data_IF_708397720913
#
_entry.id   IF_708397720913
#
_cell.length_a   1.000
_cell.length_b   1.000
_cell.length_c   1.000
_cell.angle_alpha   90.00
_cell.angle_beta   90.00
_cell.angle_gamma   90.00
#
_symmetry.space_group_name_H-M   'P 1'
#
loop_
_entity.id
_entity.type
_entity.pdbx_description
1 polymer ?
#
# COMPACT_ATOMS: atom_id res chain seq x y z
N UNK A 1 15.91 1.13 29.58
CA UNK A 1 14.47 0.92 28.54
C UNK A 1 15.55 0.84 26.93
N UNK A 2 14.98 0.27 26.24
CA UNK A 2 15.52 0.37 24.79
C UNK A 2 14.45 1.49 24.68
N UNK A 3 14.96 2.15 23.55
CA UNK A 3 14.11 3.27 22.54
C UNK A 3 14.14 3.06 21.10
N UNK A 4 12.71 3.12 21.31
CA UNK A 4 11.89 3.39 19.17
C UNK A 4 11.63 4.86 19.07
N UNK A 5 12.13 4.88 18.17
CA UNK A 5 11.32 6.33 17.79
C UNK A 5 10.29 5.67 16.93
N UNK A 6 9.40 6.64 16.86
CA UNK A 6 7.88 6.72 15.82
C UNK A 6 7.57 8.25 15.64
N UNK A 7 7.52 8.13 14.24
CA UNK A 7 6.83 9.02 13.24
C UNK A 7 5.84 8.32 12.50
N UNK A 8 4.72 8.73 12.54
CA UNK A 8 3.55 9.23 12.29
C UNK A 8 3.30 10.31 10.93
N UNK A 9 3.32 9.85 9.94
CA UNK A 9 2.66 10.95 8.78
C UNK A 9 1.49 10.86 8.44
N UNK A 10 0.59 11.80 9.15
CA UNK A 10 -1.07 11.76 9.14
C UNK A 10 -1.46 11.96 8.05
N UNK A 11 -0.91 12.60 7.10
CA UNK A 11 -1.93 12.42 5.65
C UNK A 11 -1.25 11.44 4.81
N UNK A 12 -0.56 10.65 5.07
CA UNK A 12 -0.17 9.45 4.00
C UNK A 12 -1.14 8.27 4.06
N UNK A 13 -1.15 8.11 3.01
CA UNK A 13 -2.50 6.87 2.39
C UNK A 13 -3.67 7.71 1.91
N UNK A 14 -3.53 8.41 2.08
CA UNK A 14 -5.25 9.30 1.75
C UNK A 14 -5.66 9.11 0.49
N UNK A 15 -4.38 9.91 -0.41
CA UNK A 15 -4.80 9.78 -2.11
C UNK A 15 -5.15 8.71 -2.73
N UNK A 16 -4.29 7.86 -2.32
CA UNK A 16 -4.52 6.01 -3.34
C UNK A 16 -6.34 5.77 -3.22
N UNK A 17 -7.30 6.08 -2.19
CA UNK A 17 -8.31 5.47 -2.01
C UNK A 17 -9.69 6.67 -2.80
N UNK A 18 -8.38 7.98 -3.19
CA UNK A 18 -9.66 8.53 -3.96
C UNK A 18 -9.05 8.88 -5.65
N UNK A 19 -8.44 8.08 -5.68
CA UNK A 19 -7.68 8.09 -7.27
C UNK A 19 -6.68 9.72 -7.37
N UNK A 20 -6.00 10.07 -6.75
CA UNK A 20 -5.63 11.66 -6.68
C UNK A 20 -4.04 11.38 -6.67
N UNK A 21 -3.48 9.68 -6.79
CA UNK A 21 -2.21 9.34 -7.44
C UNK A 21 -1.45 10.55 -6.67
N UNK A 22 -1.59 9.73 -5.52
CA UNK A 22 -0.51 10.81 -4.48
C UNK A 22 -1.48 11.62 -3.26
N UNK A 23 -0.93 12.25 -2.32
CA UNK A 23 -1.18 13.43 -1.22
C UNK A 23 -0.69 14.37 -1.46
N UNK A 24 0.45 14.76 -1.72
CA UNK A 24 1.11 15.56 -1.82
C UNK A 24 0.47 16.94 -2.93
N UNK A 25 0.26 18.23 -2.17
CA UNK A 25 -0.23 19.15 -2.35
C UNK A 25 -1.92 18.97 -2.87
N UNK A 26 -2.75 18.35 -2.61
CA UNK A 26 -3.99 17.32 -2.77
C UNK A 26 -4.75 17.00 -1.67
N UNK A 27 -4.35 16.99 -0.23
CA UNK A 27 -4.42 17.12 0.55
C UNK A 27 -6.41 17.09 1.15
N UNK A 28 -6.93 18.62 0.65
CA UNK A 28 -7.67 19.49 -0.01
C UNK A 28 -8.98 18.82 -0.73
N UNK A 29 -8.10 18.38 -1.92
CA UNK A 29 -9.15 17.19 -2.85
C UNK A 29 -9.15 16.02 -2.23
N UNK A 30 -8.68 15.64 -1.85
CA UNK A 30 -8.53 14.26 -0.97
C UNK A 30 -9.55 13.92 -0.13
N UNK A 31 -9.62 15.22 1.02
CA UNK A 31 -10.77 15.27 2.00
C UNK A 31 -12.05 15.66 1.44
N UNK A 32 -12.29 16.09 0.40
CA UNK A 32 -12.86 16.64 -0.33
C UNK A 32 -13.77 15.62 -1.48
N UNK A 33 -12.99 14.81 -1.51
CA UNK A 33 -13.37 12.95 -2.21
C UNK A 33 -13.39 12.12 -1.15
N UNK A 34 -13.33 12.47 -0.26
CA UNK A 34 -14.47 11.57 1.35
C UNK A 34 -13.00 10.45 1.74
N UNK A 35 -11.65 10.85 0.93
CA UNK A 35 -10.49 10.38 1.98
C UNK A 35 -9.99 10.13 3.30
N UNK A 36 -10.02 9.30 4.17
CA UNK A 36 -10.18 9.31 5.32
C UNK A 36 -8.34 9.05 5.95
N UNK A 37 -8.30 9.49 6.98
CA UNK A 37 -6.34 9.15 7.45
C UNK A 37 -6.34 7.88 7.80
N UNK A 38 -5.71 7.05 6.76
CA UNK A 38 -5.22 5.82 7.57
C UNK A 38 -4.03 5.51 7.79
N UNK A 39 -2.66 6.18 8.34
CA UNK A 39 -1.84 5.93 8.73
C UNK A 39 -1.53 6.30 10.93
N UNK A 40 -2.70 6.44 10.94
CA UNK A 40 -2.82 6.10 12.61
C UNK A 40 -3.28 4.82 12.91
N UNK A 41 -3.99 4.65 12.50
CA UNK A 41 -4.55 2.82 12.60
C UNK A 41 -3.77 1.64 12.02
N UNK A 42 -3.17 2.27 11.20
CA UNK A 42 -2.03 1.26 10.35
C UNK A 42 -0.51 1.36 11.18
N UNK A 43 -0.19 2.44 12.28
CA UNK A 43 0.80 2.25 13.18
C UNK A 43 -0.09 1.70 14.27
N UNK A 44 -1.02 1.93 14.76
CA UNK A 44 -1.57 1.15 15.68
C UNK A 44 -1.38 -0.29 15.44
N UNK A 45 -2.18 -0.69 14.48
CA UNK A 45 -1.71 -2.14 14.46
C UNK A 45 -0.17 -2.90 14.33
N UNK A 46 0.84 -2.04 14.22
CA UNK A 46 2.35 -2.10 14.26
C UNK A 46 2.71 -2.21 15.79
N UNK A 47 2.41 -1.46 16.36
CA UNK A 47 2.74 -0.78 17.94
C UNK A 47 1.97 -1.71 18.80
N UNK A 48 0.76 -2.68 18.43
CA UNK A 48 0.06 -3.92 18.91
C UNK A 48 0.95 -5.24 19.30
N UNK A 49 1.81 -4.94 18.16
CA UNK A 49 3.00 -6.53 18.24
C UNK A 49 4.05 -5.96 19.76
N UNK A 50 4.23 -4.99 20.08
CA UNK A 50 5.34 -4.51 21.32
C UNK A 50 4.59 -3.94 21.96
N UNK A 51 3.15 -4.23 22.47
CA UNK A 51 2.76 -4.03 24.07
C UNK A 51 3.22 -5.04 25.22
N UNK A 52 3.33 -6.78 24.34
CA UNK A 52 4.26 -6.99 25.84
C UNK A 52 5.67 -6.68 26.36
N UNK A 53 6.21 -6.03 25.22
CA UNK A 53 7.46 -5.41 25.74
C UNK A 53 7.06 -4.06 26.17
N UNK A 54 6.24 -3.49 26.25
CA UNK A 54 5.76 -1.86 27.02
C UNK A 54 6.65 -1.52 28.08
N UNK A 55 7.02 -2.05 29.08
CA UNK A 55 7.56 -1.56 30.56
C UNK A 55 9.16 -1.49 29.82
N UNK A 56 9.63 -1.70 29.03
CA UNK A 56 10.75 -1.71 28.63
C UNK A 56 11.30 -1.25 27.36
N UNK A 57 10.41 -0.50 26.59
CA UNK A 57 10.22 0.12 25.67
C UNK A 57 9.57 2.18 26.02
N UNK A 58 11.01 2.63 25.44
CA UNK A 58 10.30 4.24 25.42
C UNK A 58 10.16 4.44 24.29
N UNK A 59 9.44 5.23 24.12
CA UNK A 59 8.74 5.60 22.52
C UNK A 59 8.80 6.71 22.55
N UNK A 60 10.32 7.24 21.19
CA UNK A 60 10.03 8.94 21.33
C UNK A 60 9.65 9.53 19.88
N UNK A 61 8.75 10.29 19.76
CA UNK A 61 8.04 10.93 18.74
C UNK A 61 7.68 12.57 18.77
N UNK A 62 6.82 12.18 17.94
CA UNK A 62 6.53 13.76 17.93
C UNK A 62 4.74 14.07 18.71
N UNK A 63 4.69 15.53 18.74
CA UNK A 63 3.03 15.42 19.63
C UNK A 63 2.24 14.97 18.53
N UNK A 64 0.97 15.00 19.08
CA UNK A 64 -0.34 14.70 18.77
C UNK A 64 -0.86 13.70 17.58
N UNK A 65 -0.75 14.08 16.25
CA UNK A 65 -1.47 13.18 15.29
C UNK A 65 0.24 12.18 14.65
N UNK A 66 1.37 13.02 14.81
CA UNK A 66 2.89 12.32 14.58
C UNK A 66 3.17 10.91 15.46
N UNK A 67 2.18 10.48 16.29
CA UNK A 67 3.10 9.39 16.84
C UNK A 67 2.41 9.64 18.60
N UNK A 68 2.58 11.01 19.27
CA UNK A 68 2.44 11.07 20.59
C UNK A 68 0.94 10.63 20.90
N UNK A 69 0.08 11.16 20.32
CA UNK A 69 -1.25 10.84 20.90
C UNK A 69 -1.95 9.11 21.16
N UNK A 70 -1.29 8.42 20.07
CA UNK A 70 -1.36 7.18 19.76
C UNK A 70 -0.57 6.58 20.77
N UNK A 71 0.73 6.83 20.87
CA UNK A 71 1.58 5.85 21.69
C UNK A 71 1.18 6.00 23.29
N UNK A 72 0.75 7.35 23.55
CA UNK A 72 -0.17 7.49 24.98
C UNK A 72 -1.20 7.09 25.50
N UNK A 73 -2.02 6.70 24.55
CA UNK A 73 -3.27 6.03 24.22
C UNK A 73 -3.11 4.92 24.46
N UNK A 74 -2.33 3.95 23.83
CA UNK A 74 -1.56 2.85 23.65
C UNK A 74 -1.00 2.37 25.46
N UNK A 75 -0.39 3.45 26.16
CA UNK A 75 -0.07 3.61 27.57
C UNK A 75 1.45 3.21 26.98
N UNK A 76 2.09 3.20 26.15
CA UNK A 76 3.59 3.19 26.17
C UNK A 76 4.38 4.95 27.20
N UNK A 77 5.39 4.19 27.86
CA UNK A 77 6.24 5.61 28.02
C UNK A 77 6.54 6.53 27.07
N UNK A 78 6.56 7.81 26.96
CA UNK A 78 6.57 8.54 25.76
C UNK A 78 7.82 9.58 26.57
N UNK A 79 8.56 10.24 25.37
CA UNK A 79 9.27 11.30 25.22
C UNK A 79 8.99 11.75 23.81
N UNK A 80 8.30 13.12 23.89
CA UNK A 80 7.75 14.03 23.12
C UNK A 80 8.89 14.87 22.46
N UNK A 81 9.70 15.02 20.93
CA UNK A 81 10.09 15.95 20.88
C UNK A 81 9.17 17.30 19.89
N UNK A 82 9.38 18.78 19.82
CA UNK A 82 8.85 19.76 19.31
C UNK A 82 8.10 20.27 19.82
N UNK A 83 8.42 21.78 19.61
CA UNK A 83 7.77 22.72 20.74
C UNK A 83 5.93 22.75 20.18
N UNK A 84 5.00 23.01 21.42
CA UNK A 84 3.85 23.05 21.27
C UNK A 84 2.95 23.94 20.00
N UNK A 85 3.81 24.37 18.95
CA UNK A 85 3.14 25.38 18.33
C UNK A 85 1.89 24.00 17.71
N UNK A 86 1.14 24.55 17.04
CA UNK A 86 -0.67 24.34 16.57
C UNK A 86 -0.99 22.38 15.94
N UNK A 87 0.61 22.15 15.62
CA UNK A 87 0.59 20.67 15.11
C UNK A 87 0.58 19.97 16.50
N UNK A 88 0.23 20.56 17.94
CA UNK A 88 -0.05 19.55 19.11
C UNK A 88 -1.37 19.17 19.45
N UNK A 89 -2.40 19.65 18.98
CA UNK A 89 -3.75 19.25 18.92
C UNK A 89 -4.16 17.60 17.96
N UNK A 90 -4.26 16.37 18.53
CA UNK A 90 -4.83 15.26 18.02
C UNK A 90 -6.09 15.53 17.36
N UNK A 91 -6.25 15.46 16.06
CA UNK A 91 -7.58 15.51 15.72
C UNK A 91 -8.91 15.71 16.50
N UNK A 92 -9.69 16.19 17.27
CA UNK A 92 -10.57 16.40 17.63
C UNK A 92 -11.65 15.03 17.22
N UNK A 93 -12.47 14.38 17.34
CA UNK A 93 -12.80 13.29 17.02
C UNK A 93 -14.39 14.10 16.31
N UNK A 94 -14.65 13.60 15.30
CA UNK A 94 -15.93 14.09 14.54
C UNK A 94 -15.28 15.42 13.70
N UNK A 95 -14.00 16.10 13.29
CA UNK A 95 -13.76 17.02 11.84
C UNK A 95 -14.12 16.66 10.93
N UNK A 96 -14.98 16.94 10.23
CA UNK A 96 -15.18 16.81 8.61
C UNK A 96 -14.57 18.21 7.51
N UNK A 97 -14.70 17.54 6.33
CA UNK A 97 -14.30 18.50 5.32
C UNK A 97 -13.27 19.72 5.89
N UNK A 98 -13.38 21.09 5.83
CA UNK A 98 -11.82 21.85 5.04
C UNK A 98 -11.65 22.08 6.53
N UNK A 99 -12.29 21.70 7.88
CA UNK A 99 -11.46 21.22 9.24
C UNK A 99 -10.44 20.14 9.69
N UNK A 100 -10.90 19.16 8.76
CA UNK A 100 -10.49 18.03 8.70
C UNK A 100 -8.63 18.24 7.92
N UNK A 101 -8.92 18.94 6.94
CA UNK A 101 -7.82 19.61 5.93
C UNK A 101 -6.76 20.61 6.64
N UNK A 102 -7.30 21.50 6.96
CA UNK A 102 -6.71 22.17 7.97
C UNK A 102 -5.72 21.21 9.02
N UNK A 103 -6.66 20.74 10.03
CA UNK A 103 -5.74 20.69 10.62
C UNK A 103 -4.43 19.20 10.44
N UNK A 104 -5.03 18.39 9.14
CA UNK A 104 -4.03 17.62 8.46
C UNK A 104 -2.90 18.24 7.87
N UNK A 105 -3.00 19.80 7.50
CA UNK A 105 -2.23 20.81 6.94
C UNK A 105 -0.86 21.29 7.83
N UNK A 106 -1.17 20.85 9.04
CA UNK A 106 -0.50 21.44 10.12
C UNK A 106 0.82 20.41 10.21
N UNK A 107 1.42 19.44 9.72
CA UNK A 107 2.54 18.89 9.55
C UNK A 107 3.17 18.53 8.20
N UNK A 108 4.07 19.24 7.87
CA UNK A 108 5.28 18.98 6.98
C UNK A 108 6.73 17.99 6.59
N UNK A 109 6.63 17.51 5.82
CA UNK A 109 8.08 16.96 5.70
C UNK A 109 9.26 17.48 6.10
N UNK A 110 8.89 19.06 6.53
CA UNK A 110 10.20 19.43 7.16
C UNK A 110 10.34 18.97 8.85
N UNK A 111 8.98 19.04 9.20
CA UNK A 111 8.48 18.74 10.56
C UNK A 111 8.84 16.80 10.90
N UNK A 112 8.68 15.78 9.68
CA UNK A 112 9.43 14.60 9.84
C UNK A 112 10.83 14.99 9.82
N UNK A 113 11.28 15.46 8.82
CA UNK A 113 13.25 15.55 8.92
C UNK A 113 13.76 15.87 10.17
N UNK A 114 12.92 16.90 11.02
CA UNK A 114 13.44 17.54 12.03
C UNK A 114 13.24 16.74 13.68
N UNK A 115 12.39 15.79 13.23
CA UNK A 115 11.91 14.63 13.98
C UNK A 115 12.13 13.33 13.79
N UNK A 116 13.14 13.03 13.22
CA UNK A 116 13.81 11.81 12.74
C UNK A 116 15.69 12.46 13.03
N UNK A 117 15.59 13.29 12.82
CA UNK A 117 17.25 13.74 13.45
C UNK A 117 17.07 13.64 14.98
N UNK A 118 16.47 13.91 15.79
CA UNK A 118 15.79 14.44 17.10
C UNK A 118 16.01 13.06 17.49
N UNK A 119 15.54 12.13 16.96
CA UNK A 119 15.06 10.35 17.36
C UNK A 119 16.43 9.95 17.07
N UNK A 120 17.40 9.96 16.25
CA UNK A 120 18.64 9.35 16.02
C UNK A 120 19.48 9.89 16.83
N UNK A 121 19.88 11.48 16.82
CA UNK A 121 20.70 11.91 18.34
C UNK A 121 20.23 11.14 19.63
N UNK A 122 19.00 11.00 19.85
CA UNK A 122 18.27 10.14 20.87
C UNK A 122 18.99 9.07 21.16
N UNK A 123 19.84 8.32 20.14
CA UNK A 123 20.26 6.79 20.02
C UNK A 123 18.74 5.95 19.87
N UNK A 124 17.80 6.10 19.55
CA UNK A 124 16.70 5.12 19.30
C UNK A 124 17.49 3.67 18.37
N UNK A 125 17.06 2.54 18.76
CA UNK A 125 17.72 1.16 18.63
C UNK A 125 16.91 0.83 17.28
N UNK A 126 15.80 1.28 17.12
CA UNK A 126 15.11 1.47 15.80
C UNK A 126 14.27 2.68 15.81
N UNK A 127 13.90 2.84 14.19
CA UNK A 127 13.01 4.04 14.44
C UNK A 127 12.16 3.33 13.12
N UNK A 128 10.19 3.13 13.74
CA UNK A 128 9.38 3.11 13.20
C UNK A 128 8.90 4.48 12.30
N UNK A 129 8.39 4.30 11.04
CA UNK A 129 7.70 5.27 10.16
C UNK A 129 6.41 5.00 9.38
N UNK A 130 5.37 5.41 9.38
CA UNK A 130 4.26 5.25 9.21
C UNK A 130 4.04 6.04 7.89
N UNK A 131 3.96 5.72 6.67
CA UNK A 131 3.99 6.71 5.32
C UNK A 131 4.03 6.45 4.01
N UNK A 132 4.64 6.74 2.85
CA UNK A 132 4.67 6.21 1.78
C UNK A 132 5.60 6.55 1.40
N UNK A 133 6.07 7.15 0.15
CA UNK A 133 7.57 6.33 -0.37
C UNK A 133 8.33 7.64 -0.45
N UNK A 134 7.37 9.08 -0.71
CA UNK A 134 7.71 10.43 -0.18
C UNK A 134 8.22 10.21 1.03
N UNK A 135 7.35 9.58 2.30
CA UNK A 135 8.05 9.57 3.57
C UNK A 135 9.10 8.92 3.84
N UNK A 136 9.66 8.05 3.26
CA UNK A 136 10.77 7.18 3.10
C UNK A 136 11.84 7.97 2.92
N UNK A 137 11.62 9.04 1.77
CA UNK A 137 12.77 10.14 1.31
C UNK A 137 13.33 10.82 2.26
N UNK A 138 11.80 11.52 2.91
CA UNK A 138 12.04 12.16 4.34
C UNK A 138 13.01 11.74 5.44
N UNK A 139 12.82 10.65 5.58
CA UNK A 139 13.62 9.59 6.83
C UNK A 139 14.76 9.50 6.12
N UNK A 140 15.16 9.31 4.97
CA UNK A 140 16.93 8.88 4.44
C UNK A 140 17.46 10.18 4.89
N UNK A 141 16.78 11.16 3.99
CA UNK A 141 17.53 12.76 4.07
C UNK A 141 17.71 13.14 5.53
N UNK A 142 17.09 12.44 6.52
CA UNK A 142 16.92 13.04 7.89
C UNK A 142 18.34 11.83 8.87
N UNK A 143 18.17 10.52 8.37
CA UNK A 143 19.55 10.05 9.59
C UNK A 143 19.86 9.33 8.01
N UNK A 144 20.10 9.09 6.68
CA UNK A 144 20.82 8.40 6.51
C UNK A 144 20.21 6.47 6.59
N UNK A 145 21.77 5.67 6.34
CA UNK A 145 21.99 4.57 6.60
C UNK A 145 22.14 4.24 8.11
N UNK A 146 22.68 5.14 8.33
CA UNK A 146 23.44 4.86 10.42
C UNK A 146 22.28 4.46 11.20
N UNK A 147 20.59 4.89 10.93
CA UNK A 147 19.45 4.52 11.70
C UNK A 147 18.48 3.44 11.01
N UNK A 148 18.70 2.65 11.94
CA UNK A 148 17.66 1.63 11.55
C UNK A 148 16.28 1.64 11.66
N UNK A 149 15.62 1.66 10.26
CA UNK A 149 14.14 2.24 10.13
C UNK A 149 13.53 0.68 9.88
N UNK A 150 12.17 1.06 10.08
CA UNK A 150 11.30 -0.30 9.79
C UNK A 150 9.84 0.73 9.32
N UNK A 151 9.68 0.88 7.64
CA UNK A 151 8.80 1.45 7.15
C UNK A 151 7.49 0.58 7.53
N UNK A 152 6.54 1.55 8.11
CA UNK A 152 5.03 1.40 7.99
C UNK A 152 4.21 1.55 7.26
N UNK A 153 3.68 0.66 5.99
CA UNK A 153 3.20 1.07 4.83
C UNK A 153 1.73 1.55 5.56
N UNK A 154 1.80 3.13 4.92
CA UNK A 154 0.36 3.67 5.43
C UNK A 154 -0.36 3.55 4.13
N UNK A 155 0.37 3.77 3.01
CA UNK A 155 -0.39 3.27 1.44
C UNK A 155 0.11 2.47 0.68
N UNK A 156 -0.54 2.78 -0.94
CA UNK A 156 -0.24 1.32 -1.69
C UNK A 156 0.60 1.37 -3.03
N UNK A 157 1.00 2.57 -2.61
CA UNK A 157 2.57 3.43 -3.62
C UNK A 157 3.40 3.38 -2.95
N UNK A 158 3.92 2.04 -2.35
CA UNK A 158 5.26 2.09 -1.48
C UNK A 158 6.23 0.85 -2.69
N UNK A 159 7.05 1.72 -3.32
CA UNK A 159 8.10 1.15 -4.29
C UNK A 159 8.85 0.73 -3.00
N UNK A 160 9.73 1.37 -1.89
CA UNK A 160 10.88 1.20 -1.37
C UNK A 160 10.92 -0.20 -0.93
N UNK A 161 11.46 -1.11 -1.38
CA UNK A 161 11.64 -1.96 -0.16
C UNK A 161 12.29 -2.10 1.45
N UNK A 162 12.26 -0.40 2.07
CA UNK A 162 12.21 -0.24 3.03
C UNK A 162 11.19 -0.91 4.13
N UNK A 163 9.67 -0.87 3.70
CA UNK A 163 8.38 -1.45 4.51
C UNK A 163 8.61 -2.82 5.12
N UNK A 164 8.14 -2.91 5.78
CA UNK A 164 7.04 -4.41 5.94
C UNK A 164 6.49 -4.34 4.82
N UNK A 165 5.87 -5.80 4.74
CA UNK A 165 4.61 -6.55 3.97
C UNK A 165 3.32 -6.13 4.24
N UNK A 166 3.05 -5.64 5.59
CA UNK A 166 1.92 -4.83 6.23
C UNK A 166 2.44 -3.96 7.55
N UNK A 167 1.57 -3.56 8.33
CA UNK A 167 1.60 -2.67 9.28
C UNK A 167 2.11 -3.96 10.41
N UNK A 168 1.33 -4.92 10.65
CA UNK A 168 1.33 -5.81 11.74
C UNK A 168 2.80 -6.48 11.68
N UNK A 169 3.39 -7.57 10.53
CA UNK A 169 4.70 -7.45 10.08
C UNK A 169 5.82 -6.61 10.71
N UNK A 170 5.71 -5.00 10.14
CA UNK A 170 6.22 -3.71 10.32
C UNK A 170 6.47 -4.36 12.45
N UNK A 171 5.46 -4.20 12.93
CA UNK A 171 5.33 -4.61 14.35
C UNK A 171 6.25 -5.80 14.73
N UNK A 172 6.12 -6.74 13.82
CA UNK A 172 6.40 -8.27 14.34
C UNK A 172 8.05 -7.91 14.15
N UNK A 173 8.70 -7.66 13.33
CA UNK A 173 9.73 -6.68 12.90
C UNK A 173 10.38 -6.06 13.95
N UNK A 174 9.38 -5.30 14.66
CA UNK A 174 9.79 -4.44 16.06
C UNK A 174 10.16 -5.34 16.84
N UNK A 175 9.05 -5.95 17.25
CA UNK A 175 9.63 -7.00 18.60
C UNK A 175 10.41 -7.58 18.23
N UNK A 176 10.81 -8.42 17.41
CA UNK A 176 12.09 -9.38 17.63
C UNK A 176 13.30 -8.60 17.52
N UNK A 177 13.59 -7.31 16.93
CA UNK A 177 14.59 -6.26 17.33
C UNK A 177 14.43 -6.46 18.49
N UNK A 178 13.68 -5.89 18.95
CA UNK A 178 14.10 -5.36 20.30
C UNK A 178 14.04 -6.15 21.41
N UNK A 179 13.26 -7.59 21.25
CA UNK A 179 13.33 -8.67 21.77
C UNK A 179 15.09 -9.80 21.58
N UNK A 180 15.68 -8.90 21.02
CA UNK A 180 17.06 -9.36 19.88
C UNK A 180 17.06 -10.93 19.62
N UNK A 181 15.64 -11.57 19.00
CA UNK A 181 15.81 -12.50 17.81
C UNK A 181 16.62 -12.54 17.10
N UNK A 182 16.23 -10.98 16.53
CA UNK A 182 16.76 -10.66 15.14
C UNK A 182 17.29 -9.66 15.53
N UNK A 183 18.64 -9.46 15.13
CA UNK A 183 20.06 -8.98 14.66
C UNK A 183 20.78 -8.53 13.37
N UNK A 184 20.32 -9.42 12.71
CA UNK A 184 21.05 -9.34 10.91
C UNK A 184 19.95 -7.68 10.17
N UNK A 185 20.71 -7.40 9.62
CA UNK A 185 19.75 -5.82 9.03
C UNK A 185 20.78 -6.00 7.58
N UNK A 186 20.13 -5.35 6.52
CA UNK A 186 20.11 -4.90 5.05
C UNK A 186 19.99 -3.76 4.60
N UNK A 187 20.72 -3.08 3.79
CA UNK A 187 20.73 -1.94 3.26
C UNK A 187 19.43 -2.05 2.01
N UNK A 188 18.20 -1.19 2.06
CA UNK A 188 17.42 -1.20 0.72
C UNK A 188 17.20 0.17 0.30
N UNK A 189 16.97 -0.04 -0.80
CA UNK A 189 16.34 1.04 -1.59
C UNK A 189 15.00 1.56 -1.27
N UNK A 190 15.30 3.47 -0.96
CA UNK A 190 14.77 4.30 -1.22
C UNK A 190 14.32 4.49 -2.81
N UNK A 191 13.21 4.18 -2.70
CA UNK A 191 12.68 4.41 -4.32
C UNK A 191 11.62 5.87 -4.21
N UNK A 192 11.42 6.74 -4.65
CA UNK A 192 10.40 7.65 -5.12
C UNK A 192 9.62 7.72 -6.47
N UNK A 193 8.39 7.61 -6.76
CA UNK A 193 7.90 7.58 -7.83
C UNK A 193 7.90 8.81 -8.10
N UNK A 194 8.06 9.71 -9.40
CA UNK A 194 7.37 11.24 -10.15
C UNK A 194 6.58 11.10 -9.96
N UNK A 195 5.38 11.81 -9.12
CA UNK A 195 4.26 11.90 -8.71
C UNK A 195 3.44 12.10 -10.53
N UNK A 196 4.13 13.67 -11.01
CA UNK A 196 3.41 13.97 -12.83
C UNK A 196 3.71 12.67 -13.21
N UNK A 197 4.52 12.10 -13.64
CA UNK A 197 5.17 11.18 -14.77
C UNK A 197 3.79 10.17 -14.43
N UNK A 198 4.05 9.81 -13.09
CA UNK A 198 3.12 8.72 -12.83
C UNK A 198 1.31 9.39 -13.39
N UNK A 199 0.56 10.68 -12.83
CA UNK A 199 -0.30 11.01 -13.39
C UNK A 199 -0.40 11.38 -15.09
N UNK A 200 0.43 11.12 -15.49
CA UNK A 200 0.77 11.39 -16.94
C UNK A 200 0.39 9.54 -17.46
N UNK A 201 0.90 8.14 -16.62
CA UNK A 201 0.68 7.11 -16.88
C UNK A 201 2.03 6.51 -17.39
N UNK A 202 3.27 7.47 -16.91
CA UNK A 202 4.55 6.77 -17.14
C UNK A 202 5.13 5.96 -15.64
N UNK A 203 5.52 5.30 -15.72
CA UNK A 203 6.70 4.48 -14.35
C UNK A 203 7.75 5.05 -14.23
N UNK A 204 8.40 5.90 -13.52
CA UNK A 204 9.71 6.23 -13.32
C UNK A 204 9.61 6.89 -11.87
N UNK A 205 10.69 5.63 -11.57
CA UNK A 205 11.10 5.45 -10.19
C UNK A 205 12.43 5.83 -10.15
N UNK A 206 12.72 6.60 -9.04
CA UNK A 206 13.92 7.41 -9.19
C UNK A 206 14.88 6.82 -7.77
N UNK A 207 15.64 6.10 -7.47
CA UNK A 207 16.60 5.66 -6.37
C UNK A 207 17.04 7.36 -5.89
N UNK A 208 16.53 7.79 -4.27
CA UNK A 208 16.98 8.62 -3.47
C UNK A 208 18.42 8.09 -2.70
N UNK A 209 18.71 6.79 -2.48
CA UNK A 209 19.84 6.22 -1.41
C UNK A 209 18.88 4.57 -0.81
N UNK A 210 19.64 4.73 0.51
CA UNK A 210 18.99 3.79 1.36
C UNK A 210 18.95 3.55 2.35
N UNK A 211 18.25 3.02 3.01
CA UNK A 211 18.19 2.84 4.34
C UNK A 211 18.68 1.84 5.45
N UNK A 212 18.59 1.28 6.26
CA UNK A 212 19.25 0.09 6.77
C UNK A 212 17.85 -0.26 7.67
N UNK A 213 17.24 -2.21 7.46
CA UNK A 213 16.36 -2.20 7.67
C UNK A 213 16.78 -3.83 8.31
N UNK A 214 15.90 -4.18 9.35
CA UNK A 214 15.93 -5.54 9.75
C UNK A 214 16.08 -6.72 8.55
N UNK A 215 17.03 -7.65 8.23
CA UNK A 215 16.96 -8.57 7.58
C UNK A 215 16.10 -9.68 7.90
N UNK A 216 15.07 -10.01 7.31
CA UNK A 216 13.97 -11.06 7.50
C UNK A 216 12.72 -11.22 6.63
N UNK A 217 13.02 -12.02 5.87
CA UNK A 217 12.51 -12.42 4.19
C UNK A 217 11.41 -12.64 4.89
N UNK A 218 10.22 -13.06 5.33
CA UNK A 218 9.09 -13.57 5.85
C UNK A 218 8.35 -12.09 5.68
N UNK A 219 8.83 -10.97 6.19
CA UNK A 219 8.18 -9.88 6.91
C UNK A 219 8.54 -8.46 5.81
N UNK A 220 9.76 -8.52 5.32
CA UNK A 220 10.08 -7.29 4.46
C UNK A 220 9.64 -7.52 2.87
N UNK A 221 9.51 -6.24 2.54
CA UNK A 221 9.14 -5.98 1.04
C UNK A 221 9.99 -6.22 -0.18
N UNK A 222 9.24 -6.93 -0.96
CA UNK A 222 10.13 -7.26 -2.23
C UNK A 222 10.01 -5.81 -3.47
N UNK A 223 10.93 -5.40 -4.21
CA UNK A 223 10.64 -4.54 -5.40
C UNK A 223 9.23 -4.98 -6.11
N UNK A 224 8.64 -3.70 -6.71
CA UNK A 224 7.60 -3.98 -8.08
C UNK A 224 8.46 -4.06 -9.31
N UNK A 225 8.33 -5.56 -9.77
CA UNK A 225 9.54 -5.70 -10.91
C UNK A 225 8.39 -5.15 -12.51
N UNK A 226 9.36 -4.54 -13.59
CA UNK A 226 8.85 -4.29 -14.59
C UNK A 226 8.79 -5.78 -14.90
N UNK A 227 7.82 -5.89 -16.00
CA UNK A 227 7.72 -6.98 -17.19
C UNK A 227 9.17 -7.33 -18.00
N UNK A 228 9.41 -8.42 -18.28
CA UNK A 228 10.51 -8.68 -18.92
C UNK A 228 10.58 -8.83 -20.78
N UNK A 229 11.20 -8.53 -21.72
CA UNK A 229 10.43 -8.58 -23.06
C UNK A 229 9.58 -10.19 -23.11
N UNK A 230 10.65 -11.20 -22.36
CA UNK A 230 9.72 -12.78 -22.19
C UNK A 230 8.26 -12.82 -22.23
N UNK A 231 7.86 -12.01 -21.32
CA UNK A 231 6.46 -12.16 -20.45
C UNK A 231 5.35 -11.21 -21.64
N UNK A 232 5.72 -10.19 -22.86
CA UNK A 232 5.00 -9.86 -23.87
C UNK A 232 4.35 -11.20 -24.64
N UNK A 233 4.85 -11.88 -24.91
CA UNK A 233 4.22 -12.75 -25.81
C UNK A 233 3.27 -13.52 -24.75
N UNK A 234 3.56 -13.55 -23.45
CA UNK A 234 3.02 -14.31 -22.62
C UNK A 234 1.39 -13.65 -21.87
N UNK A 235 1.67 -12.18 -22.07
CA UNK A 235 0.91 -11.31 -21.57
C UNK A 235 -0.52 -11.32 -23.24
N UNK A 236 0.59 -11.29 -24.19
CA UNK A 236 -0.74 -11.79 -25.51
C UNK A 236 -1.27 -12.36 -25.35
N UNK A 237 -0.90 -14.26 -25.24
CA UNK A 237 -1.59 -15.00 -24.74
C UNK A 237 -2.94 -15.23 -23.96
N UNK A 238 -2.62 -14.81 -23.06
CA UNK A 238 -3.13 -14.46 -21.53
C UNK A 238 -4.56 -13.65 -22.01
N UNK A 239 -4.25 -12.37 -22.95
CA UNK A 239 -5.08 -11.30 -23.39
C UNK A 239 -6.12 -12.29 -24.48
N UNK A 240 -5.42 -13.22 -25.45
CA UNK A 240 -6.58 -13.77 -26.12
C UNK A 240 -7.03 -15.12 -25.04
N UNK A 241 -7.07 -15.71 -24.12
CA UNK A 241 -7.61 -16.41 -23.26
C UNK A 241 -8.71 -15.73 -22.61
N UNK A 242 -8.80 -14.28 -22.52
CA UNK A 242 -9.91 -13.42 -21.66
C UNK A 242 -10.80 -12.95 -22.93
N UNK A 243 -9.96 -12.64 -23.72
CA UNK A 243 -10.96 -11.75 -25.08
C UNK A 243 -12.04 -12.76 -25.34
N UNK A 244 -11.48 -14.27 -25.80
CA UNK A 244 -12.22 -15.49 -26.35
C UNK A 244 -13.45 -16.04 -25.51
N UNK A 245 -13.54 -15.83 -23.69
CA UNK A 245 -13.89 -15.80 -23.21
C UNK A 245 -15.01 -14.84 -22.40
N UNK A 246 -14.77 -13.75 -23.02
CA UNK A 246 -16.14 -12.60 -22.43
C UNK A 246 -17.15 -12.79 -23.41
N UNK A 247 -18.26 -12.34 -22.17
CA UNK A 247 -19.86 -12.78 -22.25
C UNK A 247 -20.13 -11.41 -22.70
N UNK A 248 -21.16 -11.60 -23.81
CA UNK A 248 -22.04 -10.73 -24.25
C UNK A 248 -23.34 -10.11 -22.83
N UNK A 249 -23.29 -8.77 -22.48
CA UNK A 249 -24.19 -8.44 -21.54
C UNK A 249 -23.56 -8.16 -20.15
N UNK A 250 -22.15 -8.38 -20.24
CA UNK A 250 -21.54 -8.41 -18.79
C UNK A 250 -20.34 -7.45 -18.43
N UNK A 251 -20.59 -6.84 -17.20
CA UNK A 251 -19.64 -5.52 -16.98
C UNK A 251 -18.30 -6.07 -16.79
N UNK A 252 -17.60 -5.44 -17.33
CA UNK A 252 -15.91 -6.55 -16.71
C UNK A 252 -14.90 -4.78 -16.40
N UNK A 253 -14.42 -5.10 -15.01
CA UNK A 253 -13.75 -4.17 -14.17
C UNK A 253 -12.28 -4.96 -14.54
N UNK A 254 -11.73 -3.95 -15.66
CA UNK A 254 -10.27 -4.22 -15.68
C UNK A 254 -9.39 -3.27 -14.88
N UNK A 255 -8.40 -4.00 -13.88
CA UNK A 255 -8.00 -3.41 -12.97
C UNK A 255 -6.38 -2.84 -13.44
N UNK A 256 -5.76 -2.33 -12.85
CA UNK A 256 -4.39 -1.62 -13.26
C UNK A 256 -3.56 -2.54 -13.33
N UNK A 257 -2.63 -2.85 -14.31
CA UNK A 257 -1.35 -3.13 -14.73
C UNK A 257 -1.04 -3.92 -15.60
N UNK A 258 0.46 -4.08 -16.41
CA UNK A 258 0.60 -4.26 -17.43
C UNK A 258 -0.03 -5.58 -18.06
N UNK A 259 -0.25 -6.62 -17.23
CA UNK A 259 -1.06 -7.86 -17.78
C UNK A 259 -2.19 -7.43 -18.46
N UNK A 260 -3.13 -6.57 -17.43
CA UNK A 260 -4.60 -6.44 -17.75
C UNK A 260 -4.80 -5.47 -18.80
N UNK A 261 -3.70 -4.41 -19.03
CA UNK A 261 -3.35 -3.45 -20.47
C UNK A 261 -3.67 -4.42 -21.85
N UNK A 262 -2.65 -5.36 -21.64
CA UNK A 262 -2.90 -6.39 -22.92
C UNK A 262 -3.87 -7.13 -23.29
N UNK A 263 -4.70 -6.86 -21.89
CA UNK A 263 -6.67 -7.42 -22.62
C UNK A 263 -7.24 -5.92 -23.41
N UNK A 264 -6.32 -5.11 -22.68
CA UNK A 264 -7.33 -3.70 -23.24
C UNK A 264 -6.64 -3.36 -24.95
N UNK A 265 -5.33 -3.56 -24.94
CA UNK A 265 -4.90 -3.64 -26.28
C UNK A 265 -5.86 -4.59 -27.13
N UNK A 266 -5.99 -5.45 -26.75
CA UNK A 266 -6.01 -6.56 -27.53
C UNK A 266 -7.71 -6.57 -28.24
N UNK A 267 -8.70 -5.83 -27.48
CA UNK A 267 -9.62 -5.16 -27.58
C UNK A 267 -10.04 -3.99 -28.52
N UNK A 268 -8.82 -3.02 -28.43
CA UNK A 268 -8.43 -1.96 -29.10
C UNK A 268 -8.86 -0.51 -28.61
N UNK A 269 -8.73 -0.63 -26.83
CA UNK A 269 -9.53 -0.23 -25.90
C UNK A 269 -8.51 0.88 -25.73
N UNK A 270 -8.87 2.07 -25.06
CA UNK A 270 -8.31 2.85 -23.91
C UNK A 270 -8.01 2.62 -22.67
N UNK A 271 -6.66 2.07 -21.99
CA UNK A 271 -6.25 1.80 -20.67
C UNK A 271 -5.93 2.79 -19.86
N UNK A 272 -6.24 2.16 -18.01
CA UNK A 272 -5.59 2.89 -17.51
C UNK A 272 -4.58 2.23 -17.10
N UNK A 273 -3.47 2.94 -16.97
CA UNK A 273 -2.41 1.58 -15.85
C UNK A 273 -2.40 1.43 -15.28
N UNK A 274 -2.61 2.67 -14.45
CA UNK A 274 -2.97 2.31 -12.92
C UNK A 274 -4.41 3.28 -12.22
N UNK A 275 -5.54 2.41 -12.34
CA UNK A 275 -6.92 2.50 -12.28
C UNK A 275 -7.51 1.31 -12.73
N UNK A 276 -8.67 1.77 -12.18
CA UNK A 276 -9.92 0.54 -12.56
C UNK A 276 -10.63 1.02 -14.09
N UNK A 277 -10.77 0.21 -15.93
CA UNK A 277 -11.50 1.12 -15.95
C UNK A 277 -12.65 -0.21 -16.24
N UNK A 278 -13.93 0.23 -16.45
CA UNK A 278 -14.92 -0.23 -16.93
C UNK A 278 -15.32 -0.18 -18.04
N UNK A 279 -15.51 -1.50 -18.67
CA UNK A 279 -16.09 -1.86 -20.09
C UNK A 279 -17.42 -2.90 -19.94
N UNK A 280 -17.87 -2.44 -21.10
CA UNK A 280 -19.05 -3.43 -21.77
C UNK A 280 -19.40 -3.43 -23.12
N UNK A 281 -19.72 -4.97 -23.83
CA UNK A 281 -19.58 -5.42 -24.74
C UNK A 281 -18.79 -4.62 -26.16
N UNK A 282 -17.49 -4.84 -25.29
CA UNK A 282 -16.67 -4.22 -26.51
C UNK A 282 -16.50 -2.85 -26.28
N UNK A 283 -17.12 -1.70 -25.24
CA UNK A 283 -16.79 -0.26 -25.37
C UNK A 283 -16.32 -0.04 -23.77
N UNK A 284 -15.61 0.90 -23.60
CA UNK A 284 -15.19 1.84 -22.25
C UNK A 284 -16.18 2.83 -21.93
N UNK A 285 -17.22 2.18 -20.96
CA UNK A 285 -18.24 2.82 -20.25
C UNK A 285 -17.87 4.24 -19.29
N UNK A 286 -16.45 3.80 -18.77
CA UNK A 286 -15.66 4.67 -18.17
C UNK A 286 -14.68 4.20 -17.62
N UNK A 287 -12.98 5.33 -17.78
CA UNK A 287 -11.92 5.01 -17.65
C UNK A 287 -11.49 5.05 -15.97
N UNK A 288 -10.44 4.97 -15.43
CA UNK A 288 -9.99 5.26 -14.13
C UNK A 288 -11.25 5.35 -13.05
N UNK A 289 -12.24 3.98 -12.75
CA UNK A 289 -13.24 4.89 -12.04
C UNK A 289 -12.76 4.07 -10.80
N UNK A 290 -13.42 4.39 -9.76
CA UNK A 290 -13.31 4.14 -7.99
C UNK A 290 -14.62 4.59 -6.97
N UNK A 291 -14.61 4.13 -6.15
CA UNK A 291 -15.21 3.85 -5.05
C UNK A 291 -17.55 3.13 -5.66
N UNK A 292 -17.94 4.83 -5.45
CA UNK A 292 -19.38 4.34 -5.68
C UNK A 292 -19.74 4.87 -7.00
N UNK A 293 -18.68 5.13 -8.01
CA UNK A 293 -18.74 5.21 -9.15
C UNK A 293 -18.65 3.62 -9.97
N UNK A 294 -17.98 2.83 -9.52
CA UNK A 294 -17.76 1.60 -9.75
C UNK A 294 -19.14 0.76 -9.62
N UNK A 295 -19.12 0.80 -8.63
CA UNK A 295 -20.86 0.49 -7.67
C UNK A 295 -22.06 0.51 -8.29
N UNK A 296 -21.98 1.93 -9.39
CA UNK A 296 -23.29 2.61 -10.12
C UNK A 296 -23.33 1.35 -11.23
N UNK A 297 -22.09 1.31 -11.78
CA UNK A 297 -21.72 1.02 -13.32
C UNK A 297 -21.92 -1.26 -12.91
N UNK A 298 -21.97 -1.78 -11.82
CA UNK A 298 -22.22 -3.12 -11.54
C UNK A 298 -23.68 -3.11 -11.14
N UNK A 299 -24.15 -2.43 -10.80
CA UNK A 299 -25.37 -2.11 -9.83
C UNK A 299 -26.92 -3.04 -10.70
N UNK A 300 -27.02 -4.31 -10.31
CA UNK A 300 -27.76 -5.01 -10.86
C UNK A 300 -28.05 -5.60 -12.15
N UNK A 301 -26.71 -5.77 -12.60
CA UNK A 301 -25.90 -6.23 -13.65
C UNK A 301 -25.01 -7.37 -13.27
N UNK A 302 -24.86 -8.23 -14.39
CA UNK A 302 -23.56 -9.07 -13.62
C UNK A 302 -22.24 -8.42 -14.26
N UNK A 303 -21.13 -9.00 -13.47
CA UNK A 303 -20.21 -8.20 -13.46
C UNK A 303 -18.77 -9.27 -13.34
N UNK A 304 -17.61 -8.86 -14.23
CA UNK A 304 -16.72 -9.67 -13.97
C UNK A 304 -15.97 -8.61 -13.42
N UNK A 305 -14.82 -9.10 -12.55
CA UNK A 305 -12.97 -8.58 -12.52
C UNK A 305 -12.07 -8.97 -13.23
N UNK A 306 -11.78 -9.05 -13.55
CA UNK A 306 -10.49 -8.96 -14.48
C UNK A 306 -8.95 -8.02 -13.73
N UNK A 307 -8.24 -8.84 -12.88
CA UNK A 307 -7.22 -7.93 -12.53
C UNK A 307 -5.78 -8.83 -12.61
N UNK A 308 -4.71 -8.35 -12.10
CA UNK A 308 -3.41 -8.93 -11.88
C UNK A 308 -2.80 -9.23 -11.01
N UNK A 309 -1.93 -10.08 -11.01
CA UNK A 309 -0.89 -10.21 -9.69
C UNK A 309 0.42 -9.28 -10.06
N UNK A 310 0.53 -8.48 -8.39
CA UNK A 310 1.69 -7.60 -7.95
C UNK A 310 2.89 -8.56 -8.19
N UNK A 311 3.87 -8.60 -9.13
CA UNK A 311 5.11 -9.49 -9.42
C UNK A 311 6.24 -8.86 -8.09
N UNK A 312 6.88 -10.15 -7.57
CA UNK A 312 7.76 -9.96 -6.70
C UNK A 312 6.51 -9.72 -5.11
N UNK A 313 6.04 -9.32 -5.49
CA UNK A 313 4.78 -9.02 -4.05
C UNK A 313 3.95 -10.21 -3.82
N UNK A 314 3.13 -10.66 -5.12
CA UNK A 314 1.96 -11.42 -4.98
C UNK A 314 0.61 -11.08 -4.69
N UNK A 315 0.62 -10.06 -3.99
CA UNK A 315 -0.55 -9.45 -3.94
C UNK A 315 -1.86 -9.33 -5.29
N UNK A 316 -2.82 -9.74 -4.48
CA UNK A 316 -4.03 -9.37 -5.53
C UNK A 316 -5.04 -8.49 -5.27
N UNK A 317 -5.37 -8.01 -3.48
CA UNK A 317 -6.12 -7.39 -3.80
C UNK A 317 -5.08 -6.38 -2.26
N UNK A 318 -5.50 -4.98 -2.07
CA UNK A 318 -4.95 -4.14 -1.96
C UNK A 318 -4.04 -3.27 -2.36
N UNK A 319 -2.95 -3.63 -2.37
CA UNK A 319 -1.66 -3.38 -3.24
C UNK A 319 -1.96 -2.72 -4.13
N UNK A 320 -2.41 -1.37 -4.90
CA UNK A 320 -1.84 -1.00 -6.32
C UNK A 320 -3.50 -1.17 -6.94
N UNK A 321 -4.51 -1.44 -6.00
CA UNK A 321 -5.86 -1.71 -6.80
C UNK A 321 -7.02 -1.13 -5.52
N UNK A 322 -6.73 -0.41 -4.86
CA UNK A 322 -7.10 0.44 -3.66
C UNK A 322 -8.61 0.79 -4.55
N UNK A 323 -9.15 1.13 -5.53
CA UNK A 323 -10.07 1.70 -6.37
C UNK A 323 -11.08 0.54 -5.71
N UNK A 324 -10.94 -0.86 -5.93
CA UNK A 324 -11.89 -1.82 -5.29
C UNK A 324 -12.45 -2.23 -3.89
N UNK A 325 -13.16 -1.01 -3.61
CA UNK A 325 -12.94 -1.11 -2.28
C UNK A 325 -13.96 -2.49 -1.35
N UNK A 326 -14.11 -3.43 -0.49
CA UNK A 326 -14.92 -4.40 -0.06
C UNK A 326 -16.27 -4.18 -1.00
N UNK A 327 -16.88 -3.40 -0.58
CA UNK A 327 -18.28 -3.29 -1.31
C UNK A 327 -18.27 -3.30 -2.61
N UNK A 328 -17.03 -2.99 -3.50
CA UNK A 328 -16.75 -3.20 -4.89
C UNK A 328 -16.59 -5.17 -4.69
N UNK A 329 -16.03 -5.33 -4.06
CA UNK A 329 -14.96 -7.07 -4.17
C UNK A 329 -16.48 -7.81 -3.79
N UNK A 330 -17.39 -7.70 -2.81
CA UNK A 330 -18.50 -8.26 -2.77
C UNK A 330 -19.24 -8.11 -3.41
N UNK A 331 -19.62 -7.23 -4.19
CA UNK A 331 -20.53 -6.73 -5.04
C UNK A 331 -20.47 -7.64 -6.61
N UNK A 332 -18.81 -7.55 -6.75
CA UNK A 332 -18.53 -8.24 -7.43
C UNK A 332 -18.85 -10.25 -7.62
N UNK A 333 -18.39 -10.70 -6.36
CA UNK A 333 -18.51 -12.03 -5.75
C UNK A 333 -16.95 -12.51 -6.19
N UNK A 334 -16.52 -13.50 -5.20
CA UNK A 334 -15.03 -14.14 -5.58
C UNK A 334 -15.05 -15.21 -6.79
N UNK A 335 -16.52 -15.81 -6.82
CA UNK A 335 -16.41 -16.64 -8.31
C UNK A 335 -16.39 -15.88 -9.76
N UNK A 336 -16.43 -14.26 -9.53
CA UNK A 336 -16.38 -13.70 -10.86
C UNK A 336 -14.99 -12.79 -11.34
N UNK A 337 -13.94 -13.80 -9.87
CA UNK A 337 -12.29 -12.79 -9.92
C UNK A 337 -11.92 -13.84 -11.57
N UNK A 338 -11.54 -12.80 -12.45
CA UNK A 338 -10.36 -13.65 -13.38
C UNK A 338 -9.43 -13.39 -12.99
N UNK A 339 -8.32 -13.86 -12.71
CA UNK A 339 -6.68 -13.74 -12.39
C UNK A 339 -5.97 -13.84 -13.47
N UNK A 340 -5.02 -13.05 -13.68
CA UNK A 340 -4.14 -13.13 -14.83
C UNK A 340 -2.61 -13.18 -13.79
N UNK A 341 -1.58 -13.51 -14.41
CA UNK A 341 -0.37 -13.24 -13.94
C UNK A 341 0.38 -14.70 -15.05
N UNK A 342 1.80 -14.08 -15.37
CA UNK A 342 2.25 -14.59 -16.73
C UNK A 342 2.83 -15.60 -15.40
N UNK A 343 3.59 -16.96 -15.94
CA UNK A 343 4.34 -17.95 -15.25
C UNK A 343 5.53 -17.64 -14.09
N UNK A 344 6.33 -16.28 -15.14
CA UNK A 344 7.55 -15.62 -14.71
C UNK A 344 6.90 -14.84 -13.21
N UNK A 345 6.31 -13.93 -13.04
CA UNK A 345 5.76 -13.51 -11.69
C UNK A 345 4.99 -14.88 -10.97
N UNK A 346 4.54 -15.56 -11.54
CA UNK A 346 4.39 -16.51 -10.18
C UNK A 346 5.28 -17.59 -9.57
N UNK A 347 6.72 -17.65 -10.65
CA UNK A 347 7.84 -18.02 -10.35
C UNK A 347 8.38 -17.48 -9.35
N UNK A 348 8.38 -16.09 -8.95
CA UNK A 348 9.27 -15.07 -8.43
C UNK A 348 8.55 -15.43 -6.83
N UNK A 349 7.29 -15.86 -6.39
CA UNK A 349 6.58 -15.86 -5.20
C UNK A 349 7.31 -17.44 -4.72
N UNK A 350 7.93 -17.90 -5.30
CA UNK A 350 8.35 -19.26 -4.57
C UNK A 350 8.10 -19.49 -3.65
N UNK A 351 6.57 -20.19 -4.55
CA UNK A 351 5.49 -21.04 -3.61
C UNK A 351 4.97 -20.52 -2.70
N UNK A 352 4.90 -19.16 -2.12
CA UNK A 352 3.85 -18.86 -1.30
C UNK A 352 2.85 -18.60 -1.84
N UNK A 353 2.02 -17.88 -1.45
CA UNK A 353 0.28 -17.86 -1.44
C UNK A 353 -0.10 -16.63 -2.01
N UNK A 354 -0.76 -16.22 -2.67
CA UNK A 354 -0.93 -14.98 -3.09
C UNK A 354 -1.60 -14.09 -2.32
N UNK A 355 -1.49 -13.11 -1.95
CA UNK A 355 -2.18 -12.32 -0.58
C UNK A 355 -2.99 -10.92 -0.81
N UNK A 356 -4.07 -11.35 -0.01
CA UNK A 356 -5.30 -9.93 0.30
C UNK A 356 -4.88 -9.31 1.56
N UNK A 357 -4.61 -7.71 1.30
CA UNK A 357 -4.70 -7.26 2.75
C UNK A 357 -5.68 -6.19 2.18
N UNK A 358 -7.37 -6.39 1.87
CA UNK A 358 -7.90 -5.00 1.87
C UNK A 358 -8.11 -4.74 3.33
N UNK A 359 -9.29 -3.21 3.61
CA UNK A 359 -9.18 -2.93 4.88
C UNK A 359 -10.39 -3.76 5.56
N UNK A 360 -11.35 -4.77 4.72
CA UNK A 360 -12.24 -5.24 5.90
C UNK A 360 -11.29 -6.92 5.75
N UNK A 361 -11.34 -7.13 7.38
CA UNK A 361 -10.61 -8.50 8.02
C UNK A 361 -11.41 -9.59 7.61
N UNK A 362 -12.78 -9.49 7.54
CA UNK A 362 -13.91 -10.67 7.30
C UNK A 362 -13.38 -11.04 5.77
N UNK A 363 -13.73 -9.89 4.99
CA UNK A 363 -13.63 -9.94 3.33
C UNK A 363 -11.97 -10.84 3.39
N UNK A 364 -11.07 -10.25 3.88
CA UNK A 364 -9.80 -10.77 3.82
C UNK A 364 -9.87 -12.66 3.54
N UNK A 365 -10.64 -12.66 4.61
CA UNK A 365 -10.43 -14.21 5.11
C UNK A 365 -11.85 -15.05 4.37
N UNK A 366 -12.79 -14.06 3.45
CA UNK A 366 -13.96 -14.48 2.37
C UNK A 366 -13.28 -14.99 1.16
N UNK A 367 -11.86 -14.19 0.90
CA UNK A 367 -11.16 -14.27 -0.38
C UNK A 367 -10.21 -15.32 0.06
N UNK A 368 -9.99 -16.16 0.91
CA UNK A 368 -8.85 -17.04 1.18
C UNK A 368 -9.27 -18.49 0.40
N UNK A 369 -8.43 -18.97 -0.23
CA UNK A 369 -8.65 -20.50 -1.16
C UNK A 369 -7.80 -20.92 -2.11
N UNK A 370 -8.71 -21.56 -3.15
CA UNK A 370 -7.86 -21.98 -4.31
C UNK A 370 -8.29 -21.30 -5.34
N UNK A 371 -7.46 -19.95 -6.40
CA UNK A 371 -7.95 -19.65 -7.29
C UNK A 371 -7.18 -20.24 -8.72
N UNK A 372 -8.36 -20.11 -9.71
CA UNK A 372 -7.31 -20.35 -11.03
C UNK A 372 -7.03 -19.12 -11.40
N UNK A 373 -5.19 -19.26 -12.01
CA UNK A 373 -4.60 -18.02 -12.67
C UNK A 373 -4.39 -18.48 -14.05
N UNK A 374 -5.15 -17.32 -15.05
CA UNK A 374 -4.60 -17.71 -16.49
C UNK A 374 -3.29 -17.12 -16.73
N UNK A 375 -2.53 -17.68 -17.27
CA UNK A 375 -1.55 -17.93 -17.13
C UNK A 375 -0.80 -18.09 -18.85
N UNK A 376 -1.69 -18.12 -19.83
CA UNK A 376 -1.64 -18.33 -21.01
C UNK A 376 -2.82 -18.40 -21.50
N UNK A 377 -3.27 -18.77 -22.94
CA UNK A 377 -4.08 -19.42 -23.96
C UNK A 377 -4.21 -21.13 -23.22
N UNK A 378 -5.68 -21.09 -23.07
CA UNK A 378 -6.09 -22.77 -22.45
C UNK A 378 -5.29 -22.87 -20.99
N UNK A 379 -4.27 -22.12 -20.83
CA UNK A 379 -3.32 -22.61 -19.66
C UNK A 379 -3.68 -21.89 -18.41
N UNK A 380 -3.81 -22.23 -16.87
CA UNK A 380 -4.16 -21.87 -15.85
C UNK A 380 -3.14 -22.57 -14.59
N UNK A 381 -2.77 -22.12 -14.11
CA UNK A 381 -2.16 -22.61 -12.63
C UNK A 381 -3.08 -22.22 -11.27
N UNK A 382 -2.98 -23.09 -10.68
CA UNK A 382 -4.00 -22.89 -9.09
C UNK A 382 -3.20 -22.92 -8.20
N UNK A 383 -3.28 -21.41 -7.54
CA UNK A 383 -3.00 -20.67 -6.37
C UNK A 383 -3.97 -20.59 -5.70
N UNK A 384 -2.83 -21.00 -4.27
CA UNK A 384 -3.36 -20.20 -2.97
C UNK A 384 -3.45 -19.28 -2.75
N UNK A 385 -4.74 -18.38 -2.21
CA UNK A 385 -4.91 -17.31 -1.96
C UNK A 385 -4.81 -17.30 -0.28
N UNK A 386 -4.41 -16.54 0.18
CA UNK A 386 -4.21 -16.08 1.61
C UNK A 386 -4.44 -14.89 2.46
N UNK A 387 -4.82 -14.48 3.29
CA UNK A 387 -5.28 -12.94 3.94
C UNK A 387 -3.94 -12.82 4.71
N UNK A 388 -3.34 -11.99 4.74
CA UNK A 388 -2.09 -11.51 6.00
C UNK A 388 -2.37 -11.49 7.35
#
# INVERSE_FOLDING_TARGET
MKKVGLIINPVAGMGGSVGLKGTDHVVEEAVRRGAVPRSENRAKTALLELLPEKERILICTGPGAMGGELARKMGFQVKIFGAGGSGGMGFPDGLTGDSLAAALECTSASDTISLAQKIAEEQAELLLFAGGDGTARDIYKAVGVEQLCVGIPAGVKIHSPVYAKNPGAAGKLAAMWMSGQLKRCEEKEVLDIDEDAYRSGHISTSLYGYLKVPAEWTLTQNRKAPTPLSDEAAIESIAYEVTDHMEPDVVYLVGAGTTTRGVMEKLGLPNTLIGVDVIENGKVLENDAYGERILSHIRGKRAKLILTVTGGQGFLFGRGNQQLTPAVIRAVGKENLVILATRSKLAELRGNPLQVDTDDAELNKELCGYYKVITGYKEYTVCQVAAL
#
